data_IF_874933288339
#
_entry.id   IF_874933288339
#
_cell.length_a   1.000
_cell.length_b   1.000
_cell.length_c   1.000
_cell.angle_alpha   90.00
_cell.angle_beta   90.00
_cell.angle_gamma   90.00
#
_symmetry.space_group_name_H-M   'P 1'
#
loop_
_entity.id
_entity.type
_entity.pdbx_description
1 polymer ?
#
# COMPACT_ATOMS: atom_id res chain seq x y z
N UNK A 1 -4.22 16.37 28.60
CA UNK A 1 -4.14 15.63 27.58
C UNK A 1 -4.74 15.86 26.67
N UNK A 2 -4.61 15.61 25.77
CA UNK A 2 -5.39 16.12 23.90
C UNK A 2 -5.83 14.97 23.57
N UNK A 3 -7.47 15.35 23.71
CA UNK A 3 -8.33 14.40 22.47
C UNK A 3 -8.22 14.04 21.62
N UNK A 4 -7.78 13.11 20.48
CA UNK A 4 -7.74 13.03 18.94
C UNK A 4 -9.22 12.42 18.87
N UNK A 5 -10.31 13.12 18.13
CA UNK A 5 -11.78 12.67 18.08
C UNK A 5 -11.42 12.18 16.74
N UNK A 6 -11.74 11.07 16.07
CA UNK A 6 -11.63 10.43 14.88
C UNK A 6 -12.75 9.85 14.43
N UNK A 7 -13.44 10.65 13.49
CA UNK A 7 -14.57 9.86 12.40
C UNK A 7 -14.19 8.50 11.75
N UNK A 8 -14.42 7.42 11.87
CA UNK A 8 -14.16 6.23 10.97
C UNK A 8 -14.98 5.71 10.03
N UNK A 9 -14.40 5.86 8.62
CA UNK A 9 -14.94 5.14 7.37
C UNK A 9 -14.56 3.70 6.73
N UNK A 10 -15.21 2.90 6.60
CA UNK A 10 -14.28 1.41 6.00
C UNK A 10 -15.17 1.47 4.55
N UNK A 11 -14.06 1.13 3.73
CA UNK A 11 -15.10 0.63 2.21
C UNK A 11 -16.02 -0.54 2.71
N UNK A 12 -17.07 -1.15 2.07
CA UNK A 12 -17.72 -2.01 2.27
C UNK A 12 -17.52 -3.24 2.64
N UNK A 13 -16.39 -3.93 1.71
CA UNK A 13 -15.87 -4.98 1.60
C UNK A 13 -14.47 -5.01 2.86
N UNK A 14 -14.18 -3.91 3.88
CA UNK A 14 -13.24 -3.81 4.65
C UNK A 14 -14.03 -4.52 6.21
N UNK A 15 -13.44 -5.82 6.71
CA UNK A 15 -13.73 -5.82 7.87
C UNK A 15 -13.33 -5.19 9.24
N UNK A 16 -13.97 -3.92 9.52
CA UNK A 16 -13.77 -3.22 11.24
C UNK A 16 -15.12 -2.68 11.71
N UNK A 17 -15.12 -3.05 13.03
CA UNK A 17 -15.73 -3.21 13.65
C UNK A 17 -15.97 -1.78 14.77
N UNK A 18 -16.72 -1.56 15.90
CA UNK A 18 -16.74 -0.42 16.85
C UNK A 18 -15.82 -1.12 17.69
N UNK A 19 -15.58 -2.21 17.99
CA UNK A 19 -14.57 -2.80 19.16
C UNK A 19 -13.34 -3.12 18.62
N UNK A 20 -13.13 -3.28 17.20
CA UNK A 20 -11.87 -3.10 16.85
C UNK A 20 -11.04 -1.86 16.76
N UNK A 21 -11.87 -1.01 16.01
CA UNK A 21 -11.83 0.43 16.37
C UNK A 21 -11.10 0.74 17.89
N UNK A 22 -11.84 0.86 18.99
CA UNK A 22 -11.94 0.86 19.86
C UNK A 22 -10.58 0.11 20.58
N UNK A 23 -10.33 -1.04 20.36
CA UNK A 23 -9.18 -1.40 20.77
C UNK A 23 -7.71 -1.12 20.04
N UNK A 24 -7.89 -0.31 18.80
CA UNK A 24 -6.86 0.24 18.51
C UNK A 24 -6.41 1.25 19.13
N UNK A 25 -7.61 2.26 19.11
CA UNK A 25 -7.19 3.38 19.52
C UNK A 25 -6.50 3.63 20.90
N UNK A 26 -7.02 2.91 21.84
CA UNK A 26 -6.68 2.15 23.04
C UNK A 26 -5.03 1.64 23.03
N UNK A 27 -4.66 0.94 21.93
CA UNK A 27 -3.53 0.59 21.79
C UNK A 27 -2.60 1.72 21.23
N UNK A 28 -2.84 2.40 20.26
CA UNK A 28 -2.58 3.22 19.57
C UNK A 28 -1.76 4.88 20.73
N UNK A 29 -3.31 4.83 21.40
CA UNK A 29 -3.16 5.87 22.46
C UNK A 29 -2.03 5.33 23.59
N UNK A 30 -1.80 3.88 24.54
CA UNK A 30 -1.01 3.89 25.27
C UNK A 30 0.42 3.89 24.61
N UNK A 31 0.24 3.46 23.62
CA UNK A 31 1.64 3.25 22.76
C UNK A 31 2.43 5.06 22.91
N UNK A 32 2.21 6.00 22.86
CA UNK A 32 2.33 7.24 22.66
C UNK A 32 2.37 7.63 23.83
N UNK A 33 1.53 7.20 25.35
CA UNK A 33 1.94 7.67 26.46
C UNK A 33 2.76 6.95 27.54
N UNK A 34 3.61 6.08 27.19
CA UNK A 34 4.15 5.14 27.52
C UNK A 34 5.68 6.21 27.49
N UNK A 35 6.54 5.99 28.49
CA UNK A 35 7.96 6.10 28.64
C UNK A 35 8.94 4.47 28.45
N UNK A 36 9.15 4.30 27.24
CA UNK A 36 9.97 3.32 26.90
C UNK A 36 11.04 3.09 26.72
N UNK A 37 11.74 4.09 27.22
CA UNK A 37 13.21 4.28 26.95
C UNK A 37 13.84 5.98 27.75
N UNK A 38 14.95 5.65 27.53
CA UNK A 38 15.49 6.90 28.03
C UNK A 38 15.88 8.43 26.86
N UNK A 39 15.46 7.76 25.21
CA UNK A 39 14.88 8.78 24.40
C UNK A 39 13.74 9.21 24.03
N UNK A 40 12.92 8.38 24.64
CA UNK A 40 11.28 8.63 24.57
C UNK A 40 10.73 9.66 25.61
N UNK A 41 9.65 10.10 24.97
CA UNK A 41 9.00 11.31 25.39
C UNK A 41 7.35 10.89 25.88
N UNK A 42 6.83 10.58 26.54
CA UNK A 42 5.74 10.11 27.03
C UNK A 42 4.58 11.90 26.45
N UNK A 43 3.79 11.21 25.13
CA UNK A 43 2.85 11.83 25.11
C UNK A 43 1.10 11.58 25.22
N UNK A 44 0.94 12.81 25.67
CA UNK A 44 -0.56 12.52 26.40
C UNK A 44 -1.63 12.68 25.06
N UNK A 45 -1.45 11.92 24.52
CA UNK A 45 -3.29 12.02 23.69
C UNK A 45 -3.38 10.98 23.50
N UNK A 46 -5.11 11.24 23.46
CA UNK A 46 -5.56 9.75 23.24
C UNK A 46 -6.49 9.84 22.15
N UNK A 47 -6.60 9.10 21.30
CA UNK A 47 -7.53 8.75 20.45
C UNK A 47 -8.74 8.14 20.33
N UNK A 48 -9.73 8.92 20.19
CA UNK A 48 -11.08 8.24 20.54
C UNK A 48 -12.13 8.76 19.13
N UNK A 49 -12.98 7.17 19.40
CA UNK A 49 -13.55 6.85 18.49
C UNK A 49 -15.15 8.31 18.19
N UNK A 50 -14.68 8.84 17.46
CA UNK A 50 -16.52 9.70 17.81
C UNK A 50 -17.36 9.62 16.33
N UNK A 51 -18.74 8.64 17.27
CA UNK A 51 -19.96 8.19 16.35
C UNK A 51 -19.18 6.82 16.29
N UNK A 52 -20.64 5.92 15.40
CA UNK A 52 -20.07 4.36 14.77
C UNK A 52 -19.13 4.41 13.69
N UNK A 53 -18.12 3.67 13.74
CA UNK A 53 -17.93 3.02 11.98
C UNK A 53 -18.50 3.25 11.16
N UNK A 54 -18.44 4.29 10.05
CA UNK A 54 -19.65 4.36 8.94
C UNK A 54 -19.02 3.50 7.81
N UNK A 55 -19.35 3.50 7.18
CA UNK A 55 -19.73 2.63 5.71
C UNK A 55 -19.29 4.06 4.61
N UNK A 56 -18.03 3.72 3.83
CA UNK A 56 -17.77 4.64 2.72
C UNK A 56 -18.69 4.29 1.39
N UNK A 57 -19.46 5.45 0.85
CA UNK A 57 -20.34 5.45 -0.09
C UNK A 57 -20.15 3.91 -1.58
N UNK A 58 -20.28 3.45 -1.85
CA UNK A 58 -20.44 2.89 -2.82
C UNK A 58 -19.88 3.05 -4.02
N UNK A 59 -19.73 4.16 -4.42
CA UNK A 59 -19.08 5.20 -5.72
C UNK A 59 -17.27 5.04 -5.13
N UNK A 60 -17.11 4.81 -4.05
CA UNK A 60 -15.34 5.09 -3.48
C UNK A 60 -15.01 3.88 -3.34
N UNK A 61 -13.79 3.87 -4.52
CA UNK A 61 -13.04 2.53 -4.49
C UNK A 61 -12.36 1.87 -3.16
N UNK A 62 -12.64 0.77 -3.39
CA UNK A 62 -11.72 -0.35 -2.31
C UNK A 62 -10.57 -0.12 -2.16
N UNK A 63 -9.66 0.00 -3.26
CA UNK A 63 -8.86 0.09 -3.92
C UNK A 63 -8.33 1.19 -4.32
N UNK A 64 -6.99 2.12 -3.93
CA UNK A 64 -6.72 3.51 -4.12
C UNK A 64 -5.29 2.90 -5.25
N UNK A 65 -5.67 3.89 -6.43
CA UNK A 65 -4.48 3.17 -7.64
C UNK A 65 -4.13 4.59 -8.68
N UNK A 66 -5.11 5.57 -8.58
CA UNK A 66 -4.73 6.78 -8.96
C UNK A 66 -5.18 7.80 -8.13
N UNK A 67 -4.51 8.75 -8.59
CA UNK A 67 -4.82 10.40 -8.45
C UNK A 67 -6.34 10.68 -7.70
N UNK A 68 -6.74 10.01 -8.68
CA UNK A 68 -8.69 10.41 -8.83
C UNK A 68 -8.75 9.60 -7.74
N UNK A 69 -9.10 8.15 -7.65
CA UNK A 69 -8.54 7.81 -5.93
C UNK A 69 -8.85 8.45 -5.08
N UNK A 70 -7.33 8.51 -4.55
CA UNK A 70 -6.78 9.22 -3.43
C UNK A 70 -7.39 10.57 -3.16
N UNK A 71 -8.42 11.18 -4.17
CA UNK A 71 -8.91 12.50 -3.86
C UNK A 71 -10.46 11.90 -4.09
N UNK A 72 -11.17 10.82 -4.23
CA UNK A 72 -12.13 10.46 -4.06
C UNK A 72 -12.31 10.08 -2.56
N UNK A 73 -11.38 9.30 -2.07
CA UNK A 73 -11.18 8.66 -0.50
C UNK A 73 -11.25 9.69 0.50
N UNK A 74 -9.80 10.78 0.35
CA UNK A 74 -9.99 11.85 1.31
C UNK A 74 -10.76 12.98 0.90
N UNK A 75 -11.65 13.09 -0.09
CA UNK A 75 -12.51 14.22 0.26
C UNK A 75 -13.67 13.85 0.75
N UNK A 76 -14.01 12.81 0.93
CA UNK A 76 -15.10 11.91 1.88
C UNK A 76 -14.73 13.02 3.37
N UNK A 77 -15.83 12.86 4.03
CA UNK A 77 -15.53 13.57 5.54
C UNK A 77 -14.69 13.71 5.93
N UNK A 78 -14.17 15.45 5.74
CA UNK A 78 -13.13 16.03 5.90
C UNK A 78 -12.11 16.11 7.14
N UNK A 79 -12.74 14.99 8.17
CA UNK A 79 -11.25 15.11 9.03
C UNK A 79 -11.84 13.82 9.45
N UNK A 80 -11.52 12.66 8.75
CA UNK A 80 -11.70 10.73 9.57
C UNK A 80 -10.36 9.90 8.88
N UNK A 81 -10.38 9.05 9.68
CA UNK A 81 -9.88 7.93 9.32
C UNK A 81 -11.02 7.28 8.48
N UNK A 82 -9.95 6.59 7.15
CA UNK A 82 -10.67 5.78 5.67
C UNK A 82 -9.53 4.19 5.92
N UNK A 83 -10.46 3.74 5.93
CA UNK A 83 -10.25 2.08 5.70
C UNK A 83 -10.32 1.38 4.44
N UNK A 84 -9.45 1.34 3.53
CA UNK A 84 -9.60 0.73 2.07
C UNK A 84 -9.07 -0.81 1.93
N UNK A 85 -9.04 -1.37 1.37
CA UNK A 85 -8.32 -2.88 0.91
C UNK A 85 -7.13 -2.87 0.61
N UNK A 86 -6.91 -1.69 -0.26
CA UNK A 86 -5.42 -1.30 -0.62
C UNK A 86 -4.95 -0.06 -1.34
N UNK A 87 -3.66 0.40 -0.91
CA UNK A 87 -3.05 1.62 -1.47
C UNK A 87 -2.26 1.33 -2.41
N UNK A 88 -2.52 1.86 -3.44
CA UNK A 88 -1.40 1.35 -4.54
C UNK A 88 -1.09 2.89 -5.55
N UNK A 89 -1.74 3.57 -4.95
CA UNK A 89 -0.89 5.52 -5.18
C UNK A 89 -1.76 5.90 -3.89
N UNK A 90 -0.51 6.63 -3.36
CA UNK A 90 -0.64 7.62 -1.89
C UNK A 90 -0.68 9.14 -2.87
N UNK A 91 -1.33 9.46 -3.95
CA UNK A 91 -1.24 10.79 -4.65
C UNK A 91 -0.44 10.51 -6.25
N UNK A 92 0.97 10.80 -5.51
CA UNK A 92 1.93 10.80 -6.82
C UNK A 92 2.58 9.53 -7.03
N UNK A 93 2.53 9.00 -6.26
CA UNK A 93 3.48 7.64 -6.28
C UNK A 93 2.73 6.45 -6.25
N UNK A 94 3.61 5.80 -7.20
CA UNK A 94 2.36 3.95 -7.54
C UNK A 94 3.65 3.09 -6.76
N UNK A 95 2.68 2.10 -5.94
CA UNK A 95 3.76 1.26 -4.93
C UNK A 95 2.27 0.12 -4.67
N UNK A 96 2.63 -0.31 -2.76
CA UNK A 96 1.75 -0.48 -2.37
C UNK A 96 2.22 -0.11 -0.83
N UNK A 97 1.28 0.71 -0.17
CA UNK A 97 1.50 1.51 0.84
C UNK A 97 0.25 0.65 2.13
N UNK A 98 1.38 1.01 3.41
CA UNK A 98 0.08 0.54 4.70
C UNK A 98 -0.72 1.03 4.59
N UNK A 99 -0.15 2.85 5.26
CA UNK A 99 -0.70 3.78 5.43
C UNK A 99 -0.64 5.13 4.35
N UNK A 100 -1.46 6.16 4.40
CA UNK A 100 -1.53 7.62 3.61
C UNK A 100 -1.65 8.75 4.26
N UNK A 101 -1.55 9.51 4.36
CA UNK A 101 -1.62 11.02 4.76
C UNK A 101 -0.66 11.59 4.24
N UNK A 102 -1.52 13.03 4.13
CA UNK A 102 -0.90 14.25 3.45
C UNK A 102 -0.07 14.83 4.61
N UNK A 103 0.95 15.12 4.88
CA UNK A 103 1.43 16.24 5.82
C UNK A 103 1.41 17.52 5.61
N UNK A 104 0.67 18.12 6.90
CA UNK A 104 0.99 18.94 7.86
C UNK A 104 -0.64 20.05 6.93
N UNK A 105 -1.23 18.72 6.83
CA UNK A 105 -2.92 19.40 6.48
C UNK A 105 -3.33 19.78 7.77
N UNK A 106 -4.73 20.88 7.28
CA UNK A 106 -5.64 21.14 9.00
C UNK A 106 -6.54 20.45 9.03
N UNK A 107 -6.18 19.09 8.94
CA UNK A 107 -7.35 17.98 9.20
C UNK A 107 -6.92 16.56 9.65
N UNK A 108 -7.51 15.99 10.49
CA UNK A 108 -7.03 14.65 10.24
C UNK A 108 -7.75 13.89 9.35
N UNK A 109 -6.47 13.16 8.44
CA UNK A 109 -7.08 12.90 7.41
C UNK A 109 -5.95 11.52 6.60
N UNK A 110 -6.94 10.63 7.01
CA UNK A 110 -5.07 8.69 6.89
C UNK A 110 -6.27 7.87 6.12
N UNK A 111 -5.62 7.49 5.21
CA UNK A 111 -6.07 6.09 4.45
C UNK A 111 -4.91 4.85 5.60
N UNK A 112 -5.58 4.07 5.63
CA UNK A 112 -5.31 2.81 6.38
C UNK A 112 -5.23 1.53 5.69
N UNK A 113 -4.69 1.05 5.22
CA UNK A 113 -5.09 -0.49 4.79
C UNK A 113 -5.41 -1.50 5.93
N UNK A 114 -7.00 -1.74 5.53
CA UNK A 114 -7.72 -2.38 6.59
C UNK A 114 -7.42 -3.36 7.19
N UNK A 115 -6.57 -4.18 6.50
CA UNK A 115 -5.91 -5.82 6.89
C UNK A 115 -4.51 -5.63 7.67
N UNK A 116 -3.90 -4.39 7.60
CA UNK A 116 -3.14 -4.20 8.24
C UNK A 116 -2.78 -4.46 9.54
N UNK A 117 -1.88 -5.65 10.26
CA UNK A 117 -1.63 -5.95 11.72
C UNK A 117 -1.17 -4.87 12.71
N UNK A 118 -0.97 -3.65 12.13
CA UNK A 118 0.12 -2.57 12.72
C UNK A 118 -0.77 -1.61 12.60
N UNK A 119 -2.07 -1.65 12.73
CA UNK A 119 -2.91 -0.21 13.03
C UNK A 119 -2.11 0.18 13.99
N UNK A 120 -2.06 -0.17 15.32
CA UNK A 120 -1.46 0.75 16.09
C UNK A 120 0.23 1.48 16.22
N UNK A 121 0.12 1.04 14.85
CA UNK A 121 1.32 2.02 15.21
C UNK A 121 1.45 2.63 13.85
N UNK A 122 0.76 2.17 12.75
CA UNK A 122 0.53 3.11 11.41
C UNK A 122 -0.30 4.33 11.63
N UNK A 123 -1.70 4.56 12.44
CA UNK A 123 -2.50 5.22 12.90
C UNK A 123 -1.51 6.23 13.47
N UNK A 124 -0.88 6.51 14.53
CA UNK A 124 0.03 7.49 15.54
C UNK A 124 0.95 7.77 14.34
N UNK A 125 1.74 7.27 13.14
CA UNK A 125 2.76 7.60 12.40
C UNK A 125 1.55 8.57 11.67
N UNK A 126 0.35 8.03 10.79
CA UNK A 126 -0.08 8.27 9.76
C UNK A 126 -0.46 10.52 10.36
N UNK A 127 -0.80 9.87 11.85
CA UNK A 127 -1.42 11.22 12.25
C UNK A 127 -0.04 12.19 12.74
N UNK A 128 1.25 11.93 12.88
CA UNK A 128 2.15 12.63 12.71
C UNK A 128 2.31 13.21 11.35
N UNK A 129 1.80 12.84 10.53
CA UNK A 129 1.82 13.73 9.21
C UNK A 129 1.34 14.20 9.24
N UNK A 130 -0.07 14.04 9.60
CA UNK A 130 -1.05 15.51 9.75
C UNK A 130 -0.78 16.58 10.28
N UNK A 131 0.15 16.19 11.55
CA UNK A 131 1.00 17.45 12.42
C UNK A 131 2.10 17.66 12.08
N UNK A 132 2.41 17.64 10.69
CA UNK A 132 3.37 17.95 10.05
C UNK A 132 5.00 17.62 10.35
N UNK A 133 4.98 15.96 10.69
CA UNK A 133 6.19 15.53 11.16
C UNK A 133 6.58 14.66 9.68
N UNK A 134 7.08 14.86 9.40
CA UNK A 134 8.24 13.94 8.36
C UNK A 134 8.72 12.36 8.95
N UNK A 135 9.18 11.86 7.93
CA UNK A 135 9.31 10.76 8.32
C UNK A 135 10.98 10.44 8.68
N UNK A 136 11.34 9.50 9.94
CA UNK A 136 12.53 9.43 10.26
C UNK A 136 13.34 8.63 9.52
N UNK A 137 14.40 9.10 9.49
CA UNK A 137 15.93 7.67 8.84
C UNK A 137 16.87 7.42 9.86
N UNK A 138 16.56 8.37 10.93
CA UNK A 138 17.79 7.87 12.06
C UNK A 138 17.76 6.48 13.31
N UNK A 139 16.36 6.32 13.62
CA UNK A 139 16.07 5.35 14.59
C UNK A 139 15.12 4.23 14.32
N UNK A 140 14.71 3.77 14.31
CA UNK A 140 13.53 2.27 13.93
C UNK A 140 13.06 2.08 14.93
N UNK A 141 13.74 2.57 16.41
CA UNK A 141 12.23 2.68 17.38
C UNK A 141 11.51 4.07 17.35
N UNK A 142 11.48 4.68 16.57
CA UNK A 142 10.78 6.04 16.66
C UNK A 142 9.16 5.76 15.56
N UNK A 143 7.86 6.44 16.02
CA UNK A 143 6.56 6.05 15.43
C UNK A 143 6.94 6.39 14.18
N UNK A 144 7.26 7.24 13.97
CA UNK A 144 8.03 8.32 12.91
C UNK A 144 8.42 7.50 11.52
N UNK A 145 9.32 6.50 12.09
CA UNK A 145 9.98 5.59 11.16
C UNK A 145 9.05 5.19 10.41
N UNK A 146 9.81 5.18 8.99
CA UNK A 146 8.63 4.70 7.27
C UNK A 146 8.86 3.26 7.55
N UNK A 147 9.19 2.05 8.51
CA UNK A 147 8.61 0.66 8.10
C UNK A 147 8.35 0.36 9.60
N UNK A 148 7.50 -0.63 9.96
CA UNK A 148 6.68 -1.04 10.99
C UNK A 148 7.66 -2.44 11.99
N UNK A 149 8.09 -1.77 13.25
CA UNK A 149 9.08 -2.65 13.64
C UNK A 149 8.47 -2.86 15.34
N UNK A 150 8.53 -4.19 16.08
CA UNK A 150 8.25 -4.70 17.20
C UNK A 150 8.42 -3.31 18.42
N UNK A 151 9.82 -3.16 18.16
CA UNK A 151 10.03 -2.04 18.64
C UNK A 151 9.44 -0.23 18.74
N UNK A 152 8.74 -0.14 18.14
CA UNK A 152 8.48 1.42 17.41
C UNK A 152 7.36 2.00 18.20
N UNK A 153 8.25 2.55 19.02
CA UNK A 153 7.34 2.87 20.69
C UNK A 153 8.04 4.56 20.75
N UNK A 154 9.13 4.98 20.24
CA UNK A 154 9.70 6.27 20.83
C UNK A 154 9.17 7.93 19.66
N UNK A 155 8.86 8.49 20.76
CA UNK A 155 8.99 9.69 20.06
C UNK A 155 9.64 10.83 20.84
N UNK A 156 10.38 11.91 20.34
CA UNK A 156 11.31 13.03 20.79
C UNK A 156 10.38 14.04 21.19
N UNK A 157 11.49 15.02 21.80
CA UNK A 157 10.17 15.93 22.33
C UNK A 157 9.44 17.17 21.34
N UNK A 158 10.73 17.05 19.99
CA UNK A 158 9.77 17.66 19.19
C UNK A 158 8.91 17.15 18.24
N UNK A 159 8.52 16.05 18.38
CA UNK A 159 7.46 15.39 17.52
C UNK A 159 6.44 15.69 18.59
N UNK A 160 6.67 15.37 20.20
CA UNK A 160 5.92 15.09 21.60
C UNK A 160 4.78 16.16 20.84
N UNK A 161 5.40 17.96 20.61
CA UNK A 161 5.15 18.52 20.76
C UNK A 161 4.07 19.02 19.96
N UNK A 162 4.61 18.70 18.53
CA UNK A 162 3.93 18.83 16.83
C UNK A 162 2.73 17.85 17.43
N UNK A 163 2.74 16.23 18.02
CA UNK A 163 1.54 15.72 18.02
C UNK A 163 0.18 16.60 18.99
N UNK A 164 1.08 16.97 20.00
CA UNK A 164 0.20 17.51 21.49
C UNK A 164 -0.52 18.91 20.54
N UNK A 165 0.24 19.62 19.68
CA UNK A 165 -0.28 20.79 18.74
C UNK A 165 -1.70 19.98 17.93
N UNK A 166 -1.08 19.10 17.39
CA UNK A 166 -1.91 18.49 16.19
C UNK A 166 -1.99 18.57 14.75
N UNK A 167 -3.07 18.46 14.13
CA UNK A 167 -2.81 18.53 12.54
C UNK A 167 -2.68 20.20 12.15
N UNK A 168 -1.61 20.66 11.34
CA UNK A 168 -1.09 22.04 11.54
C UNK A 168 -2.79 23.23 11.08
N UNK A 169 -2.77 24.34 11.62
CA UNK A 169 -4.03 25.06 11.19
C UNK A 169 -3.76 25.73 9.23
N UNK A 170 -2.80 25.50 8.87
CA UNK A 170 -2.73 25.63 7.41
C UNK A 170 -1.09 25.72 7.11
N UNK A 171 -0.90 24.93 6.12
CA UNK A 171 -0.07 25.26 4.79
C UNK A 171 -0.40 25.38 3.50
N UNK A 172 -0.12 26.59 3.51
CA UNK A 172 -0.41 26.83 1.87
C UNK A 172 0.87 26.62 1.37
N UNK A 173 1.37 25.17 0.72
CA UNK A 173 2.72 24.92 0.45
C UNK A 173 3.17 23.54 0.24
N UNK A 174 3.78 23.45 -1.07
CA UNK A 174 3.86 21.90 -1.46
C UNK A 174 4.63 20.82 -0.36
N UNK A 175 3.74 19.81 -0.13
CA UNK A 175 4.36 18.65 0.70
C UNK A 175 5.68 18.55 0.62
N UNK A 176 6.65 18.70 1.26
CA UNK A 176 7.86 18.34 1.24
C UNK A 176 8.23 16.81 0.48
N UNK A 177 8.81 16.19 -0.46
CA UNK A 177 9.27 15.21 -1.13
C UNK A 177 9.70 14.10 0.14
N UNK A 178 8.77 12.78 0.69
CA UNK A 178 9.52 12.34 1.59
C UNK A 178 10.38 11.23 0.93
N UNK A 179 11.77 11.32 0.67
CA UNK A 179 12.57 9.92 0.52
C UNK A 179 12.57 9.66 1.66
N UNK A 180 12.50 8.22 1.53
CA UNK A 180 12.26 7.13 2.61
C UNK A 180 13.83 6.11 2.71
N UNK A 181 14.78 7.11 3.30
CA UNK A 181 16.03 6.20 3.14
C UNK A 181 16.50 4.84 4.77
N UNK A 182 16.32 3.81 4.03
CA UNK A 182 16.12 2.47 4.92
C UNK A 182 17.42 2.26 5.86
N UNK A 183 17.27 1.79 7.08
CA UNK A 183 18.50 1.38 7.68
C UNK A 183 19.05 0.31 7.72
N UNK A 184 20.26 0.25 8.16
CA UNK A 184 21.57 -0.43 7.69
C UNK A 184 21.49 -1.54 8.50
N UNK A 185 20.18 -1.78 8.94
CA UNK A 185 19.73 -3.45 9.04
C UNK A 185 19.19 -3.94 8.14
N UNK A 186 18.91 -3.80 6.77
CA UNK A 186 18.49 -4.15 5.55
C UNK A 186 19.35 -5.10 4.92
N UNK A 187 20.78 -5.22 5.91
CA UNK A 187 21.76 -6.54 5.19
C UNK A 187 21.50 -7.74 5.05
N UNK A 188 20.04 -8.53 5.66
CA UNK A 188 19.76 -10.07 6.01
C UNK A 188 18.15 -9.68 5.14
N UNK A 189 18.04 -10.53 4.20
CA UNK A 189 16.80 -10.35 3.38
C UNK A 189 15.84 -10.68 4.38
N UNK A 190 16.11 -11.84 5.42
CA UNK A 190 14.98 -12.20 6.45
C UNK A 190 14.79 -10.76 6.91
N UNK A 191 15.51 -10.17 7.85
CA UNK A 191 14.71 -8.76 8.20
C UNK A 191 13.81 -7.50 7.48
N UNK A 192 14.43 -7.56 6.86
CA UNK A 192 14.12 -6.78 5.39
C UNK A 192 12.47 -7.60 5.03
N UNK A 193 12.20 -8.61 4.36
CA UNK A 193 11.57 -9.19 4.07
C UNK A 193 10.01 -9.73 5.34
N UNK A 194 10.75 -9.73 6.06
CA UNK A 194 9.54 -9.58 7.60
C UNK A 194 9.17 -8.10 8.48
N UNK A 195 9.63 -7.00 7.57
CA UNK A 195 8.98 -5.72 7.69
C UNK A 195 7.91 -5.65 6.88
N UNK A 196 6.95 -4.83 7.81
CA UNK A 196 6.41 -3.62 6.73
C UNK A 196 6.46 -2.47 7.10
N UNK A 197 6.29 -2.28 5.26
CA UNK A 197 6.72 -0.88 5.28
C UNK A 197 5.61 -0.01 4.87
N UNK A 198 5.55 1.39 5.71
CA UNK A 198 4.72 2.10 5.69
C UNK A 198 4.42 2.84 4.03
N UNK A 199 5.60 3.45 3.73
CA UNK A 199 5.63 4.43 2.93
C UNK A 199 5.97 3.51 1.57
N UNK A 200 5.48 1.47 1.79
CA UNK A 200 5.86 0.70 0.28
C UNK A 200 7.22 0.40 0.68
N UNK A 201 7.52 -0.78 -0.35
CA UNK A 201 8.89 -1.52 -0.25
C UNK A 201 10.36 -0.39 -1.06
N UNK A 202 11.47 -0.36 -0.06
CA UNK A 202 12.44 0.76 -0.32
C UNK A 202 13.50 -0.26 -1.42
N UNK A 203 12.73 0.21 -2.88
CA UNK A 203 13.28 -0.03 -4.04
C UNK A 203 14.95 -0.18 -3.93
N UNK A 204 15.68 0.60 -3.51
CA UNK A 204 17.80 1.24 -3.44
C UNK A 204 17.91 -0.23 -2.79
N UNK A 205 17.61 -0.68 -1.51
CA UNK A 205 17.81 -1.72 -0.71
C UNK A 205 17.18 -2.81 -1.23
N UNK A 206 16.34 -3.03 -1.55
CA UNK A 206 15.63 -4.15 -2.31
C UNK A 206 16.28 -4.63 -3.51
N UNK A 207 16.78 -4.24 -4.02
CA UNK A 207 18.02 -4.08 -5.88
C UNK A 207 18.91 -4.86 -5.70
N UNK A 208 19.18 -3.99 -4.10
CA UNK A 208 21.02 -4.87 -4.14
C UNK A 208 21.00 -6.89 -3.42
N UNK A 209 20.02 -6.98 -3.26
CA UNK A 209 20.24 -8.62 -3.25
C UNK A 209 20.42 -9.13 -4.39
N UNK A 210 20.83 -10.26 -3.94
CA UNK A 210 21.42 -10.73 -5.59
C UNK A 210 20.43 -12.66 -5.67
N UNK A 211 20.92 -13.11 -6.61
CA UNK A 211 20.51 -14.52 -6.91
C UNK A 211 20.21 -15.64 -5.57
N UNK A 212 21.01 -15.78 -5.14
CA UNK A 212 20.77 -16.42 -3.45
C UNK A 212 20.17 -16.19 -2.78
N UNK A 213 19.71 -15.02 -2.59
CA UNK A 213 18.24 -14.23 -1.85
C UNK A 213 16.58 -14.43 -2.69
N UNK A 214 17.21 -14.32 -4.37
CA UNK A 214 16.45 -14.43 -5.15
C UNK A 214 15.41 -16.06 -4.62
N UNK A 215 16.48 -16.57 -4.81
CA UNK A 215 16.17 -18.27 -4.67
C UNK A 215 15.37 -18.59 -2.97
N UNK A 216 15.78 -18.35 -2.74
CA UNK A 216 15.20 -18.06 -0.66
C UNK A 216 13.78 -17.54 -0.75
N UNK A 217 13.84 -16.20 -0.96
CA UNK A 217 12.17 -15.58 -1.26
C UNK A 217 11.03 -16.63 -2.15
N UNK A 218 11.67 -17.22 -3.15
CA UNK A 218 10.85 -18.41 -4.20
C UNK A 218 10.39 -19.29 -3.20
N UNK A 219 11.27 -19.72 -2.49
CA UNK A 219 10.99 -21.01 -1.05
C UNK A 219 9.78 -20.36 -0.40
N UNK A 220 10.30 -18.58 0.18
CA UNK A 220 9.34 -18.09 1.25
C UNK A 220 7.61 -18.61 0.84
N UNK A 221 7.36 -18.09 -0.89
CA UNK A 221 6.66 -17.62 -1.90
C UNK A 221 5.24 -19.15 -1.26
N UNK A 222 5.97 -20.27 -1.28
CA UNK A 222 5.47 -21.74 -1.10
C UNK A 222 4.79 -22.07 -0.01
N UNK A 223 5.11 -21.25 0.60
CA UNK A 223 4.41 -22.13 2.47
C UNK A 223 3.71 -20.79 2.98
N UNK A 224 2.44 -20.97 3.29
CA UNK A 224 1.69 -20.36 3.90
C UNK A 224 1.85 -19.70 5.17
N UNK A 225 2.74 -20.51 5.69
CA UNK A 225 3.02 -19.87 6.70
C UNK A 225 3.60 -18.01 6.57
N UNK A 226 4.01 -17.73 5.53
CA UNK A 226 4.96 -16.25 5.44
C UNK A 226 3.21 -15.71 4.78
N UNK A 227 2.36 -16.20 4.69
CA UNK A 227 1.01 -15.24 4.07
C UNK A 227 0.83 -13.87 4.10
N UNK A 228 1.01 -13.64 5.56
CA UNK A 228 1.15 -11.76 5.86
C UNK A 228 2.42 -11.57 5.39
N UNK A 229 3.11 -11.74 5.03
CA UNK A 229 4.66 -10.89 4.19
C UNK A 229 4.57 -11.69 2.63
N UNK A 230 3.66 -11.74 2.42
CA UNK A 230 4.07 -12.17 0.81
C UNK A 230 4.02 -11.23 -0.14
N UNK A 231 3.46 -9.59 0.15
CA UNK A 231 3.33 -8.54 -0.38
C UNK A 231 4.70 -8.34 0.03
N UNK A 232 5.56 -8.23 0.85
CA UNK A 232 6.77 -8.18 1.01
C UNK A 232 8.17 -9.10 -0.05
N UNK A 233 7.35 -9.82 0.28
CA UNK A 233 8.21 -11.20 -0.32
C UNK A 233 8.67 -11.27 -2.02
N UNK A 234 7.19 -11.04 -2.28
CA UNK A 234 6.94 -10.71 -3.86
C UNK A 234 7.31 -9.86 -4.73
N UNK A 235 7.02 -8.29 -3.98
CA UNK A 235 7.75 -7.22 -4.60
C UNK A 235 9.27 -7.33 -4.57
N UNK A 236 9.99 -7.14 -3.44
CA UNK A 236 11.46 -7.58 -3.46
C UNK A 236 12.14 -8.41 -4.42
N UNK A 237 11.25 -9.82 -4.77
CA UNK A 237 11.82 -10.95 -5.63
C UNK A 237 11.56 -10.17 -7.25
N UNK A 238 10.33 -8.89 -7.65
CA UNK A 238 10.53 -8.63 -8.81
C UNK A 238 11.58 -7.18 -8.37
N UNK A 239 11.80 -6.71 -7.52
CA UNK A 239 12.87 -5.54 -7.19
C UNK A 239 14.22 -6.61 -7.83
N UNK A 240 14.45 -7.50 -7.24
CA UNK A 240 15.91 -8.10 -7.65
C UNK A 240 15.91 -8.07 -8.70
N UNK A 241 14.73 -8.49 -9.32
CA UNK A 241 14.82 -8.61 -11.02
C UNK A 241 15.73 -9.93 -11.64
N UNK A 242 15.95 -11.18 -10.99
CA UNK A 242 16.48 -12.27 -11.50
C UNK A 242 15.59 -13.06 -12.31
N UNK A 243 15.89 -13.26 -13.33
CA UNK A 243 15.33 -14.01 -14.60
C UNK A 243 14.73 -15.08 -14.22
N UNK A 244 15.60 -16.06 -13.38
CA UNK A 244 15.43 -17.28 -12.86
C UNK A 244 14.00 -17.31 -12.03
N UNK A 245 13.68 -16.31 -11.50
CA UNK A 245 12.61 -15.85 -10.33
C UNK A 245 11.05 -15.83 -11.16
N UNK A 246 11.13 -15.60 -12.50
CA UNK A 246 10.09 -15.26 -13.41
C UNK A 246 8.92 -16.11 -13.14
N UNK A 247 9.06 -17.63 -13.41
CA UNK A 247 8.75 -18.39 -13.46
C UNK A 247 7.46 -18.77 -11.91
N UNK A 248 8.72 -18.52 -10.68
CA UNK A 248 8.10 -18.49 -9.40
C UNK A 248 7.08 -17.08 -9.16
N UNK A 249 7.09 -15.75 -9.65
CA UNK A 249 6.45 -14.72 -9.78
C UNK A 249 5.16 -15.10 -10.49
N UNK A 250 5.08 -15.75 -11.59
CA UNK A 250 3.83 -15.85 -12.67
C UNK A 250 3.28 -17.37 -12.37
N UNK A 251 3.36 -18.17 -11.46
CA UNK A 251 3.21 -19.24 -10.47
C UNK A 251 2.22 -18.60 -9.21
N UNK A 252 2.80 -17.95 -8.47
CA UNK A 252 2.43 -17.48 -7.26
C UNK A 252 1.37 -16.61 -7.71
N UNK A 253 1.32 -15.89 -8.98
CA UNK A 253 0.02 -14.33 -9.14
C UNK A 253 -1.59 -15.61 -9.76
N UNK A 254 -1.21 -16.78 -10.57
CA UNK A 254 -1.81 -17.87 -10.99
C UNK A 254 -2.46 -18.83 -9.40
N UNK A 255 -1.80 -18.53 -8.74
CA UNK A 255 -1.99 -19.57 -7.80
C UNK A 255 -3.21 -19.66 -7.14
N UNK A 256 -4.36 -20.57 -7.19
CA UNK A 256 -5.98 -20.00 -6.94
C UNK A 256 -5.65 -20.57 -5.27
N UNK A 257 -4.83 -21.40 -4.52
CA UNK A 257 -4.99 -21.67 -3.19
C UNK A 257 -4.66 -20.85 -2.54
N UNK A 258 -3.74 -19.65 -2.62
CA UNK A 258 -3.72 -18.67 -1.66
C UNK A 258 -4.91 -17.68 -2.33
N UNK A 259 -5.62 -17.60 -1.48
CA UNK A 259 -7.08 -16.92 -1.41
C UNK A 259 -7.64 -15.90 -0.16
N UNK A 260 -6.97 -16.04 0.36
CA UNK A 260 -7.11 -14.74 1.67
C UNK A 260 -6.90 -13.70 1.63
N UNK A 261 -7.17 -12.52 1.89
CA UNK A 261 -7.17 -11.18 1.37
C UNK A 261 -5.58 -10.46 1.39
N UNK A 262 -4.98 -11.33 2.40
CA UNK A 262 -3.11 -10.66 2.28
C UNK A 262 -2.82 -11.06 1.11
N UNK A 263 -3.09 -12.74 1.14
CA UNK A 263 -2.24 -13.40 -0.68
C UNK A 263 -2.85 -12.68 -1.72
N UNK A 264 -4.39 -12.15 -1.71
CA UNK A 264 -4.66 -11.93 -3.10
C UNK A 264 -3.89 -10.41 -3.16
N UNK A 265 -3.84 -9.28 -1.99
CA UNK A 265 -3.32 -8.29 -2.25
C UNK A 265 -1.59 -8.51 -2.45
N UNK A 266 -1.20 -9.78 -2.17
CA UNK A 266 0.47 -9.83 -2.65
C UNK A 266 0.68 -9.93 -4.22
N UNK A 267 -0.95 -10.83 -5.11
CA UNK A 267 -0.72 -10.98 -6.04
C UNK A 267 -1.20 -9.41 -7.01
N UNK A 268 -1.96 -8.16 -6.53
CA UNK A 268 -1.97 -7.51 -7.13
C UNK A 268 -0.67 -6.74 -7.09
N UNK A 269 0.15 -7.07 -5.78
CA UNK A 269 1.76 -5.88 -5.62
C UNK A 269 2.38 -6.92 -6.55
N UNK A 270 2.21 -7.97 -6.37
CA UNK A 270 2.88 -8.88 -7.65
C UNK A 270 2.63 -8.26 -9.62
N UNK A 271 1.60 -8.09 -9.42
CA UNK A 271 1.06 -8.06 -10.95
C UNK A 271 1.37 -6.28 -11.39
N UNK A 272 1.66 -5.69 -10.08
CA UNK A 272 2.12 -4.09 -10.22
C UNK A 272 3.42 -4.29 -10.68
N UNK A 273 4.40 -4.98 -9.60
CA UNK A 273 5.85 -4.96 -10.03
C UNK A 273 6.41 -5.57 -10.56
N UNK A 274 5.49 -6.42 -11.41
CA UNK A 274 6.09 -7.20 -12.92
C UNK A 274 6.67 -6.29 -13.64
N UNK A 275 6.12 -4.73 -13.45
CA UNK A 275 6.23 -4.17 -14.32
C UNK A 275 8.12 -3.69 -14.09
N UNK A 276 7.99 -3.70 -12.77
CA UNK A 276 9.60 -3.27 -12.38
C UNK A 276 10.68 -4.87 -12.81
N UNK A 277 10.26 -5.61 -12.78
CA UNK A 277 10.86 -6.69 -13.49
C UNK A 277 11.35 -7.17 -14.61
N UNK A 278 10.39 -6.72 -15.88
CA UNK A 278 10.03 -6.38 -16.68
C UNK A 278 11.50 -5.53 -17.54
N UNK A 279 11.33 -4.28 -16.47
CA UNK A 279 12.08 -2.86 -17.24
C UNK A 279 13.65 -3.92 -16.78
N UNK A 280 14.02 -4.32 -15.67
CA UNK A 280 15.54 -4.87 -15.33
C UNK A 280 15.74 -5.84 -16.08
N UNK A 281 15.14 -6.90 -16.78
CA UNK A 281 15.36 -8.32 -17.25
C UNK A 281 15.08 -8.20 -18.75
N UNK A 282 14.25 -7.31 -19.22
CA UNK A 282 13.61 -7.24 -20.73
C UNK A 282 12.83 -8.64 -20.51
N UNK A 283 12.11 -9.06 -20.08
CA UNK A 283 11.71 -10.38 -20.13
C UNK A 283 10.07 -10.39 -20.55
N UNK A 284 10.49 -10.53 -22.56
CA UNK A 284 9.52 -10.71 -23.04
C UNK A 284 7.71 -11.37 -22.32
N UNK A 285 7.99 -12.95 -21.93
CA UNK A 285 7.44 -13.59 -22.00
C UNK A 285 6.29 -12.94 -20.52
N UNK A 286 6.88 -12.33 -19.49
CA UNK A 286 6.48 -11.59 -18.55
C UNK A 286 5.77 -10.12 -19.00
N UNK A 287 6.22 -9.88 -19.58
CA UNK A 287 5.74 -8.76 -20.70
C UNK A 287 4.23 -9.26 -21.61
N UNK A 288 4.24 -9.91 -22.40
CA UNK A 288 3.09 -10.49 -22.69
C UNK A 288 2.25 -10.93 -21.96
N UNK A 289 2.49 -11.56 -20.87
CA UNK A 289 1.45 -12.34 -19.49
C UNK A 289 0.87 -10.91 -19.11
N UNK A 290 1.61 -9.90 -18.50
CA UNK A 290 1.20 -8.76 -18.11
C UNK A 290 0.17 -7.75 -18.76
N UNK A 291 0.46 -7.56 -20.07
CA UNK A 291 -0.09 -7.56 -21.25
C UNK A 291 -1.50 -8.16 -21.49
N UNK A 292 -1.77 -9.62 -21.54
CA UNK A 292 -3.16 -10.30 -21.68
C UNK A 292 -3.60 -9.76 -20.21
N UNK A 293 -2.89 -10.15 -19.29
CA UNK A 293 -4.35 -9.18 -17.72
C UNK A 293 -4.44 -8.12 -17.84
N UNK A 294 -3.75 -7.04 -18.45
CA UNK A 294 -3.67 -6.02 -18.59
C UNK A 294 -5.69 -5.73 -19.78
N UNK A 295 -5.26 -6.52 -20.84
CA UNK A 295 -6.16 -6.40 -22.12
C UNK A 295 -6.88 -7.26 -22.58
N UNK A 296 -7.41 -8.59 -22.08
CA UNK A 296 -8.16 -9.51 -22.04
C UNK A 296 -8.90 -10.08 -20.84
N UNK A 297 -10.33 -10.00 -21.18
CA UNK A 297 -11.24 -10.14 -20.17
C UNK A 297 -11.23 -11.28 -19.60
N UNK A 298 -10.34 -12.68 -19.93
CA UNK A 298 -10.33 -13.73 -19.35
C UNK A 298 -8.93 -14.69 -18.71
N UNK A 299 -8.37 -14.01 -19.04
CA UNK A 299 -7.23 -14.33 -18.87
C UNK A 299 -6.32 -14.57 -17.21
N UNK A 300 -6.81 -13.94 -16.45
CA UNK A 300 -7.25 -14.60 -14.57
C UNK A 300 -9.30 -14.75 -14.09
N UNK A 301 -9.77 -15.02 -15.30
CA UNK A 301 -11.38 -15.27 -14.60
C UNK A 301 -11.24 -16.11 -13.58
N UNK A 302 -10.69 -17.36 -13.37
CA UNK A 302 -10.41 -18.44 -12.86
C UNK A 302 -10.20 -17.85 -11.47
N UNK A 303 -8.89 -17.03 -11.52
CA UNK A 303 -8.45 -16.19 -9.99
C UNK A 303 -9.55 -15.54 -9.29
N UNK A 304 -10.08 -14.41 -10.12
CA UNK A 304 -11.38 -14.13 -9.84
C UNK A 304 -12.13 -14.50 -9.02
N UNK A 305 -12.88 -15.73 -9.81
CA UNK A 305 -13.84 -16.37 -8.99
C UNK A 305 -13.11 -17.30 -7.97
N UNK A 306 -12.11 -17.97 -7.68
CA UNK A 306 -11.60 -18.32 -6.76
C UNK A 306 -11.53 -17.46 -5.64
N UNK A 307 -11.15 -16.19 -5.67
CA UNK A 307 -10.91 -15.29 -4.67
C UNK A 307 -12.19 -14.59 -4.09
N UNK A 308 -13.20 -14.89 -5.03
CA UNK A 308 -15.03 -14.00 -4.56
C UNK A 308 -15.40 -14.98 -3.54
N UNK A 309 -15.13 -16.64 -4.89
CA UNK A 309 -15.63 -17.42 -3.18
C UNK A 309 -15.05 -17.43 -2.04
N UNK A 310 -13.84 -17.22 -1.91
CA UNK A 310 -13.57 -17.17 -0.14
C UNK A 310 -13.85 -16.64 0.28
N UNK A 311 -13.75 -14.82 -0.21
CA UNK A 311 -14.20 -14.02 0.34
C UNK A 311 -15.49 -14.06 1.19
N UNK A 312 -16.62 -14.80 0.17
CA UNK A 312 -18.13 -14.73 0.43
C UNK A 312 -18.28 -15.62 1.07
N UNK A 313 -17.41 -16.43 1.74
CA UNK A 313 -17.50 -18.21 2.79
C UNK A 313 -16.99 -16.84 3.99
N UNK A 314 -17.22 -16.05 4.26
CA UNK A 314 -16.91 -16.00 5.75
C UNK A 314 -18.39 -14.43 5.59
N UNK A 315 -19.06 -14.68 6.32
CA UNK A 315 -20.37 -13.84 6.53
C UNK A 315 -19.77 -13.40 7.87
N UNK A 316 -19.84 -11.75 7.32
CA UNK A 316 -19.26 -10.90 8.93
C UNK A 316 -20.92 -9.52 8.51
N UNK A 317 -21.81 -9.47 9.65
CA UNK A 317 -22.69 -8.53 9.54
C UNK A 317 -22.12 -6.85 9.09
N UNK A 318 -22.60 -6.78 8.12
CA UNK A 318 -22.49 -5.12 7.27
C UNK A 318 -21.15 -5.24 6.52
N UNK A 319 -20.76 -6.26 5.92
CA UNK A 319 -19.38 -6.29 5.55
C UNK A 319 -20.03 -7.17 3.70
N UNK A 320 -19.68 -6.14 2.76
CA UNK A 320 -20.04 -6.68 1.37
C UNK A 320 -18.90 -7.31 0.38
N UNK A 321 -18.59 -8.65 0.37
CA UNK A 321 -18.07 -9.11 -0.07
C UNK A 321 -17.34 -8.80 -1.67
N UNK A 322 -16.46 -8.39 -2.05
CA UNK A 322 -15.99 -8.06 -3.75
C UNK A 322 -16.38 -8.73 -4.96
N UNK A 323 -16.94 -8.72 -5.76
CA UNK A 323 -17.87 -9.41 -6.50
C UNK A 323 -16.62 -9.79 -7.80
N UNK A 324 -16.74 -10.73 -8.56
CA UNK A 324 -16.04 -11.89 -9.53
C UNK A 324 -15.73 -10.37 -10.63
N UNK A 325 -16.61 -9.41 -10.99
CA UNK A 325 -16.07 -7.79 -11.77
C UNK A 325 -15.25 -7.40 -10.88
N UNK A 326 -15.48 -6.85 -9.79
CA UNK A 326 -14.64 -5.85 -8.89
C UNK A 326 -13.31 -6.39 -8.92
N UNK A 327 -13.25 -8.25 -8.29
CA UNK A 327 -11.56 -8.37 -8.56
C UNK A 327 -11.30 -8.73 -9.81
N UNK A 328 -12.23 -9.10 -10.86
CA UNK A 328 -11.17 -8.83 -12.24
C UNK A 328 -10.74 -7.22 -12.32
N UNK A 329 -11.25 -6.25 -11.84
CA UNK A 329 -10.90 -4.78 -12.51
C UNK A 329 -9.83 -4.93 -11.18
N UNK A 330 -9.83 -5.18 -10.56
CA UNK A 330 -8.44 -4.88 -9.65
C UNK A 330 -7.04 -5.46 -9.78
N UNK A 331 -7.60 -6.71 -10.89
CA UNK A 331 -6.11 -6.92 -11.84
C UNK A 331 -5.80 -6.71 -12.67
N UNK A 332 -6.69 -6.32 -13.67
CA UNK A 332 -6.41 -5.70 -14.68
C UNK A 332 -6.04 -3.95 -14.42
N UNK A 333 -6.80 -3.76 -13.22
CA UNK A 333 -5.83 -1.88 -13.16
C UNK A 333 -4.41 -2.34 -12.29
N UNK A 334 -4.12 -3.40 -11.50
CA UNK A 334 -2.71 -3.48 -11.30
C UNK A 334 -2.15 -3.76 -12.27
N UNK A 335 -2.35 -4.68 -13.34
CA UNK A 335 -1.72 -5.06 -14.80
C UNK A 335 -1.13 -3.74 -15.54
N UNK A 336 -2.47 -2.51 -15.49
CA UNK A 336 -2.26 -1.64 -16.27
C UNK A 336 -1.13 -0.53 -15.23
N UNK A 337 -1.23 -0.22 -14.10
CA UNK A 337 -0.29 0.07 -13.69
C UNK A 337 1.60 -0.50 -13.80
N UNK A 338 1.51 -1.84 -13.99
CA UNK A 338 2.85 -2.54 -14.34
C UNK A 338 3.07 -1.83 -15.46
N UNK A 339 2.29 -2.14 -16.40
CA UNK A 339 2.72 -1.99 -17.62
C UNK A 339 3.54 -0.01 -17.90
N UNK A 340 2.67 0.51 -17.04
CA UNK A 340 3.16 2.13 -16.53
C UNK A 340 4.65 1.68 -16.48
N UNK A 341 4.75 0.46 -15.43
CA UNK A 341 6.49 1.28 -15.18
C UNK A 341 6.84 0.68 -15.64
N UNK A 342 6.76 -0.12 -16.92
CA UNK A 342 7.16 -1.21 -18.05
C UNK A 342 7.95 0.29 -18.88
N UNK A 343 7.07 1.27 -19.44
CA UNK A 343 7.48 2.80 -20.02
C UNK A 343 7.96 2.29 -21.84
N UNK A 344 8.03 1.21 -22.16
CA UNK A 344 7.67 0.87 -23.75
C UNK A 344 6.54 1.57 -24.50
N UNK A 345 7.02 1.70 -25.78
CA UNK A 345 6.09 1.92 -26.94
C UNK A 345 4.10 0.96 -26.86
N UNK A 346 5.19 -0.34 -27.07
CA UNK A 346 4.09 -1.73 -26.73
C UNK A 346 3.48 -1.72 -25.44
N UNK A 347 3.80 -1.23 -24.09
CA UNK A 347 3.22 -0.96 -23.35
C UNK A 347 2.36 0.11 -23.11
N UNK A 348 2.40 1.31 -23.74
CA UNK A 348 1.93 1.76 -23.94
C UNK A 348 0.82 1.80 -25.18
N UNK A 349 0.96 1.70 -25.90
CA UNK A 349 -0.14 0.52 -27.27
C UNK A 349 -1.26 -0.11 -26.28
N UNK A 350 -1.05 -1.18 -25.48
CA UNK A 350 -1.92 -1.50 -24.34
C UNK A 350 -2.61 -0.61 -23.56
N UNK A 351 -2.01 0.16 -22.63
CA UNK A 351 -2.57 1.37 -21.97
C UNK A 351 -3.66 2.29 -22.55
N UNK A 352 -3.42 2.70 -24.31
CA UNK A 352 -4.13 3.23 -24.95
C UNK A 352 -5.42 2.51 -25.55
N UNK A 353 -4.98 0.98 -25.69
CA UNK A 353 -6.68 0.11 -25.95
C UNK A 353 -7.07 -0.52 -25.09
N UNK A 354 -6.63 -0.19 -23.75
CA UNK A 354 -7.54 -0.70 -22.32
C UNK A 354 -8.28 0.67 -22.42
N UNK A 355 -7.44 2.43 -22.40
CA UNK A 355 -8.42 3.29 -22.20
C UNK A 355 -9.34 3.71 -23.63
N UNK A 356 -9.11 2.97 -24.40
CA UNK A 356 -10.21 3.30 -25.37
C UNK A 356 -11.05 2.36 -25.63
N UNK A 357 -11.26 0.51 -24.66
CA UNK A 357 -12.01 -0.21 -25.21
C UNK A 357 -13.50 0.40 -24.77
N UNK A 358 -14.75 -0.04 -25.08
CA UNK A 358 -15.78 0.38 -24.94
C UNK A 358 -16.81 -0.91 -23.64
N UNK A 359 -15.55 -2.07 -23.41
CA UNK A 359 -15.62 -3.01 -22.06
C UNK A 359 -15.64 -2.38 -20.84
N UNK A 360 -14.28 -1.39 -20.87
CA UNK A 360 -13.41 -0.63 -20.05
C UNK A 360 -14.63 0.33 -18.93
N UNK A 361 -14.34 -0.27 -17.92
CA UNK A 361 -14.91 0.70 -16.67
C UNK A 361 -14.45 2.22 -17.26
N UNK A 362 -14.88 2.77 -16.49
CA UNK A 362 -14.35 4.47 -15.74
C UNK A 362 -13.40 4.38 -15.02
N UNK A 363 -13.22 3.44 -14.15
CA UNK A 363 -11.79 2.76 -13.16
C UNK A 363 -10.45 2.97 -14.20
N UNK A 364 -10.78 1.64 -15.06
CA UNK A 364 -10.00 1.42 -15.90
C UNK A 364 -9.66 2.20 -16.51
N UNK A 365 -10.37 3.30 -17.05
CA UNK A 365 -9.77 4.32 -18.23
C UNK A 365 -8.95 5.33 -17.33
N UNK A 366 -9.29 5.73 -16.36
CA UNK A 366 -8.46 6.40 -15.35
C UNK A 366 -7.39 5.92 -14.73
N UNK A 367 -6.89 4.73 -14.33
CA UNK A 367 -6.02 3.91 -14.33
C UNK A 367 -5.09 3.79 -15.36
N UNK A 368 -5.15 3.64 -16.68
CA UNK A 368 -4.58 3.47 -18.02
C UNK A 368 -4.08 4.74 -18.12
N UNK A 369 -5.05 6.11 -17.62
CA UNK A 369 -4.32 7.58 -18.25
C UNK A 369 -3.23 7.67 -16.69
N UNK A 370 -3.27 7.33 -15.64
CA UNK A 370 -2.44 7.65 -14.59
C UNK A 370 -1.51 6.34 -15.01
N UNK A 371 -1.32 5.49 -15.59
CA UNK A 371 -0.06 4.73 -15.98
C UNK A 371 0.49 4.86 -16.82
N UNK A 372 0.15 6.02 -17.77
CA UNK A 372 0.74 6.25 -19.40
C UNK A 372 1.14 8.02 -18.49
N UNK A 373 0.38 9.18 -17.81
CA UNK A 373 1.61 9.68 -16.92
C UNK A 373 2.85 9.17 -16.27
N UNK A 374 2.28 7.72 -15.27
CA UNK A 374 4.06 7.23 -14.84
C UNK A 374 4.78 7.03 -15.85
N UNK A 375 4.55 6.23 -17.31
CA UNK A 375 5.12 6.32 -18.09
C UNK A 375 5.75 6.93 -19.22
N UNK A 376 5.15 8.33 -19.10
CA UNK A 376 6.25 9.26 -19.59
C UNK A 376 6.63 10.45 -18.73
N UNK A 377 6.73 10.07 -17.29
CA UNK A 377 7.98 10.30 -16.12
C UNK A 377 9.00 9.40 -16.67
N UNK A 378 8.76 8.16 -16.12
CA UNK A 378 9.93 7.24 -16.28
C UNK A 378 10.58 7.29 -17.60
N UNK A 379 10.03 7.83 -19.25
CA UNK A 379 11.02 7.96 -20.15
C UNK A 379 11.67 9.61 -20.09
N UNK A 380 11.18 10.50 -19.27
CA UNK A 380 11.73 11.41 -18.80
C UNK A 380 12.88 11.51 -17.99
N UNK A 381 12.64 10.67 -16.88
CA UNK A 381 13.78 10.77 -15.86
C UNK A 381 14.40 9.59 -15.62
N UNK A 382 13.74 8.69 -16.35
CA UNK A 382 14.96 7.48 -16.53
C UNK A 382 13.91 6.74 -15.34
N UNK A 383 14.27 5.11 -15.59
CA UNK A 383 13.62 4.30 -14.84
C UNK A 383 14.32 4.43 -13.16
N UNK A 384 15.74 4.68 -13.32
CA UNK A 384 16.10 5.12 -12.07
C UNK A 384 15.75 5.97 -10.86
N UNK A 385 15.88 7.14 -12.10
CA UNK A 385 15.08 8.11 -11.86
C UNK A 385 14.06 8.55 -11.07
N UNK A 386 12.75 7.87 -11.68
CA UNK A 386 11.73 7.74 -10.99
C UNK A 386 11.86 6.85 -10.06
N UNK A 387 12.31 5.72 -9.32
CA UNK A 387 12.51 4.64 -8.47
C UNK A 387 13.04 5.34 -7.26
N UNK A 388 13.92 6.61 -7.28
CA UNK A 388 14.77 7.43 -6.58
C UNK A 388 13.56 8.03 -5.84
N UNK A 389 13.01 8.69 -6.33
CA UNK A 389 11.99 9.90 -6.20
C UNK A 389 10.66 9.37 -5.35
#
# INVERSE_FOLDING_TARGET
MRTVDVEIWRHPSVRFSNSKADRIFADASKRLQRKDGMRDVPVDIQFVRKGNVNVLPNNVPGVMRSRSDYNEVFNIARTSLKLVRGIQSCGTHTGTFAGCAPVGVNRLDMTIKGTSRSLDIILPHEFGHNCGLPDRRDNSQFIMFGAVRSGMKFVDQREASKYLNGPLETLEGELPEVTSEVPDSARRIDDFVFTEYIHGIPFEEASQYGEEEARYLEELLKDPRNEEFFTQIVTTLCYIGDPASRDAIVNFIKNTAFNTDDAFEAKLAAILHLGDFIQQTDDGNAFDFLKTLATEDSAEKDLAIAQSNAVESVEEEGVVAPDTNEIMEDLTASAALGLGLVATPAANDALETLGRSSSSSETLREVSKSAKETAEKISTEGWEGYRKN
#
